data_IF_826547401675
#
_entry.id   IF_826547401675
#
_cell.length_a   1.000
_cell.length_b   1.000
_cell.length_c   1.000
_cell.angle_alpha   90.00
_cell.angle_beta   90.00
_cell.angle_gamma   90.00
#
_symmetry.space_group_name_H-M   'P 1'
#
loop_
_entity.id
_entity.type
_entity.pdbx_description
1 polymer ?
#
# COMPACT_ATOMS: atom_id res chain seq x y z
N UNK A 1 5.59 -13.07 -14.02
CA UNK A 1 5.60 -12.25 -12.69
C UNK A 1 7.06 -11.67 -11.99
N UNK A 2 6.66 -10.37 -11.24
CA UNK A 2 8.10 -9.74 -11.74
C UNK A 2 8.85 -10.51 -10.05
N UNK A 3 10.20 -10.59 -10.42
CA UNK A 3 11.20 -11.59 -9.53
C UNK A 3 12.35 -10.58 -9.32
N UNK A 4 12.99 -11.10 -8.12
CA UNK A 4 13.90 -10.46 -7.58
C UNK A 4 15.00 -9.51 -8.68
N UNK A 5 15.23 -10.20 -9.69
CA UNK A 5 16.29 -9.75 -11.03
C UNK A 5 15.68 -8.51 -11.57
N UNK A 6 14.11 -8.50 -11.52
CA UNK A 6 13.18 -7.55 -11.95
C UNK A 6 12.67 -6.36 -11.51
N UNK A 7 12.79 -6.51 -10.07
CA UNK A 7 12.47 -5.23 -9.04
C UNK A 7 13.40 -3.96 -9.00
N UNK A 8 12.87 -2.61 -8.56
CA UNK A 8 13.71 -1.73 -8.66
C UNK A 8 14.46 -0.87 -9.81
N UNK A 9 13.99 -1.48 -11.14
CA UNK A 9 13.96 -0.95 -11.99
C UNK A 9 12.54 -0.63 -13.04
N UNK A 10 12.94 0.20 -14.56
CA UNK A 10 11.91 -0.02 -15.33
C UNK A 10 11.57 -1.11 -16.18
N UNK A 11 10.31 -1.29 -16.01
CA UNK A 11 9.80 -2.91 -16.56
C UNK A 11 8.56 -2.20 -18.52
N UNK A 12 9.10 -2.55 -18.89
CA UNK A 12 8.28 -2.46 -20.32
C UNK A 12 7.82 -3.92 -20.50
N UNK A 13 7.25 -5.02 -20.34
CA UNK A 13 7.11 -6.28 -20.70
C UNK A 13 6.43 -6.72 -19.31
N UNK A 14 6.26 -6.02 -18.29
CA UNK A 14 5.38 -6.36 -16.57
C UNK A 14 4.14 -5.32 -16.11
N UNK A 15 3.32 -6.21 -15.61
CA UNK A 15 2.35 -5.19 -15.06
C UNK A 15 0.90 -6.18 -16.31
N UNK A 16 -0.13 -6.05 -15.52
CA UNK A 16 -1.13 -6.46 -16.46
C UNK A 16 -2.47 -5.67 -16.61
N UNK A 17 -2.77 -5.29 -18.29
CA UNK A 17 -3.46 -4.32 -18.36
C UNK A 17 -4.79 -5.03 -19.32
N UNK A 18 -6.10 -4.94 -18.59
CA UNK A 18 -7.59 -5.34 -19.19
C UNK A 18 -8.04 -4.51 -19.78
N UNK A 19 -8.31 -4.20 -21.21
CA UNK A 19 -9.47 -3.47 -21.90
C UNK A 19 -10.46 -4.16 -23.00
N UNK A 20 -11.76 -3.97 -22.91
CA UNK A 20 -12.46 -4.17 -23.76
C UNK A 20 -12.44 -3.11 -24.82
N UNK A 21 -12.23 -3.61 -26.15
CA UNK A 21 -12.43 -2.73 -26.83
C UNK A 21 -13.34 -2.18 -27.32
N UNK A 22 -14.65 -2.65 -27.44
CA UNK A 22 -15.64 -2.34 -27.04
C UNK A 22 -16.43 -1.26 -26.28
N UNK A 23 -15.45 -1.04 -25.13
CA UNK A 23 -15.88 -0.46 -24.15
C UNK A 23 -17.01 -1.12 -23.34
N UNK A 24 -17.16 -2.58 -23.24
CA UNK A 24 -18.03 -3.26 -22.71
C UNK A 24 -17.67 -3.50 -20.94
N UNK A 25 -18.36 -3.46 -19.87
CA UNK A 25 -18.02 -3.34 -19.04
C UNK A 25 -17.68 -4.80 -18.39
N UNK A 26 -16.59 -5.05 -17.53
CA UNK A 26 -15.66 -6.19 -17.37
C UNK A 26 -15.65 -6.38 -16.01
N UNK A 27 -15.32 -7.43 -14.89
CA UNK A 27 -14.25 -7.50 -13.93
C UNK A 27 -12.94 -8.00 -14.00
N UNK A 28 -12.23 -7.94 -13.28
CA UNK A 28 -11.13 -8.33 -13.24
C UNK A 28 -10.38 -8.82 -11.66
N UNK A 29 -10.51 -10.00 -11.27
CA UNK A 29 -10.22 -10.46 -10.45
C UNK A 29 -8.51 -11.04 -10.33
N UNK A 30 -7.72 -10.81 -10.16
CA UNK A 30 -6.12 -11.67 -9.87
C UNK A 30 -5.83 -12.38 -8.46
N UNK A 31 -6.14 -13.64 -8.29
CA UNK A 31 -5.82 -14.36 -7.61
C UNK A 31 -4.02 -15.46 -7.23
N UNK A 32 -3.54 -15.03 -5.91
CA UNK A 32 -2.27 -15.98 -6.60
C UNK A 32 -2.63 -16.80 -5.38
N UNK A 33 -1.92 -17.87 -5.43
CA UNK A 33 -2.40 -18.91 -4.38
C UNK A 33 -0.54 -19.75 -4.03
N UNK A 34 0.41 -20.27 -2.77
CA UNK A 34 1.13 -20.86 -2.60
C UNK A 34 0.30 -22.49 -1.69
N UNK A 35 1.46 -23.01 -1.47
CA UNK A 35 0.75 -24.01 -0.42
C UNK A 35 0.14 -23.74 1.06
N UNK A 36 -0.05 -22.82 1.23
CA UNK A 36 -0.84 -22.23 2.38
C UNK A 36 -0.92 -20.29 2.53
N UNK A 37 -0.37 -19.66 1.58
CA UNK A 37 -0.82 -18.19 1.70
C UNK A 37 -1.64 -18.13 0.02
N UNK A 38 -2.33 -16.77 0.52
CA UNK A 38 -2.84 -16.76 -1.25
C UNK A 38 -3.37 -15.09 -0.68
N UNK A 39 -3.74 -14.81 -1.89
CA UNK A 39 -3.76 -13.41 -2.30
C UNK A 39 -5.02 -13.05 -3.12
N UNK A 40 -5.93 -11.82 -3.30
CA UNK A 40 -7.10 -11.85 -4.08
C UNK A 40 -6.91 -10.45 -4.32
N UNK A 41 -6.95 -9.89 -5.50
CA UNK A 41 -6.44 -8.28 -5.73
C UNK A 41 -8.13 -7.99 -6.78
N UNK A 42 -8.81 -7.45 -6.34
CA UNK A 42 -9.76 -6.62 -7.26
C UNK A 42 -9.66 -5.47 -7.89
N UNK A 43 -9.41 -5.12 -9.29
CA UNK A 43 -9.38 -4.61 -9.90
C UNK A 43 -10.38 -3.09 -9.79
N UNK A 44 -9.88 -2.02 -9.50
CA UNK A 44 -11.32 -0.93 -9.29
C UNK A 44 -11.42 0.12 -10.61
N UNK A 45 -10.51 -0.72 -11.39
CA UNK A 45 -10.60 -0.27 -12.92
C UNK A 45 -10.33 1.35 -13.15
N UNK A 46 -10.84 2.62 -13.76
CA UNK A 46 -10.60 3.81 -14.00
C UNK A 46 -10.74 4.64 -12.60
N UNK A 47 -11.08 4.10 -11.47
CA UNK A 47 -11.45 4.67 -9.88
C UNK A 47 -10.27 4.42 -9.49
N UNK A 48 -9.18 3.27 -9.84
CA UNK A 48 -7.75 3.60 -9.06
C UNK A 48 -6.86 4.21 -10.02
N UNK A 49 -7.05 4.98 -10.88
CA UNK A 49 -6.30 6.22 -11.71
C UNK A 49 -6.65 7.76 -11.38
N UNK A 50 -5.32 8.14 -11.13
CA UNK A 50 -4.87 9.26 -10.46
C UNK A 50 -3.77 9.44 -10.37
N UNK A 51 -3.56 10.86 -10.02
CA UNK A 51 -1.68 11.32 -9.96
C UNK A 51 -1.12 11.34 -8.47
N UNK A 52 -1.83 11.19 -7.22
CA UNK A 52 -1.31 11.22 -5.78
C UNK A 52 -1.69 10.38 -5.37
N UNK A 53 -1.17 9.73 -4.19
CA UNK A 53 -1.44 8.57 -3.28
C UNK A 53 -0.92 8.23 -2.04
N UNK A 54 -1.03 7.67 -0.94
CA UNK A 54 -0.33 7.23 -0.44
C UNK A 54 0.21 5.77 -0.05
N UNK A 55 1.41 5.60 0.08
CA UNK A 55 1.49 3.77 0.10
C UNK A 55 0.68 3.42 1.56
N UNK A 56 -0.20 2.35 1.72
CA UNK A 56 -1.10 1.82 2.61
C UNK A 56 -0.88 0.45 2.74
N UNK A 57 -0.89 0.13 3.84
CA UNK A 57 -0.63 -1.38 4.55
C UNK A 57 -0.52 -1.43 5.88
N UNK A 58 0.41 -2.24 6.27
CA UNK A 58 0.44 -2.79 7.83
C UNK A 58 2.44 -2.94 7.79
N UNK A 59 2.33 -2.75 9.44
CA UNK A 59 3.94 -3.29 10.21
C UNK A 59 3.87 -4.72 9.28
N UNK A 60 5.18 -4.72 8.73
CA UNK A 60 6.06 -6.35 8.44
C UNK A 60 6.39 -6.52 9.70
N UNK A 61 5.88 -7.21 11.29
CA UNK A 61 6.41 -7.64 12.09
C UNK A 61 6.46 -8.69 12.56
N UNK A 62 6.15 -9.76 11.97
CA UNK A 62 6.13 -10.93 12.04
C UNK A 62 7.43 -11.32 12.23
N UNK A 63 7.90 -12.80 12.80
CA UNK A 63 9.15 -13.47 13.01
C UNK A 63 10.00 -13.86 11.68
N UNK A 64 9.28 -14.00 10.64
CA UNK A 64 9.65 -14.31 9.15
C UNK A 64 10.58 -13.61 8.19
N UNK A 65 11.42 -14.50 7.65
CA UNK A 65 12.54 -13.39 6.85
C UNK A 65 11.81 -12.94 5.37
N UNK A 66 11.21 -13.96 4.95
CA UNK A 66 10.85 -13.58 3.64
C UNK A 66 9.41 -12.59 3.69
N UNK A 67 9.44 -12.03 4.51
CA UNK A 67 8.56 -10.93 4.32
C UNK A 67 9.18 -9.65 4.08
N UNK A 68 7.89 -8.94 3.00
CA UNK A 68 8.03 -8.15 2.17
C UNK A 68 6.85 -7.13 1.82
N UNK A 69 7.16 -5.92 1.30
CA UNK A 69 5.96 -5.00 1.42
C UNK A 69 6.58 -3.97 -0.03
N UNK A 70 5.52 -3.98 -0.89
CA UNK A 70 5.49 -3.68 -2.51
C UNK A 70 4.61 -2.13 -3.14
N UNK A 71 5.17 -2.04 -3.83
CA UNK A 71 4.38 -0.85 -4.66
C UNK A 71 4.28 -0.90 -6.18
N UNK A 72 3.46 -1.73 -6.94
CA UNK A 72 3.63 -1.45 -7.89
C UNK A 72 2.81 -0.57 -8.53
N UNK A 73 3.60 0.07 -9.75
CA UNK A 73 2.74 1.12 -10.35
C UNK A 73 3.00 1.28 -11.68
N UNK A 74 2.18 1.73 -12.68
CA UNK A 74 1.81 1.71 -14.23
C UNK A 74 1.86 2.65 -14.86
N UNK A 75 2.34 3.41 -16.12
CA UNK A 75 1.74 4.38 -16.18
C UNK A 75 0.68 4.16 -17.44
N UNK A 76 -0.16 5.17 -17.26
CA UNK A 76 -1.37 4.77 -18.32
C UNK A 76 -1.45 5.57 -19.83
N UNK A 77 -1.41 7.09 -19.41
CA UNK A 77 -0.94 7.64 -20.39
C UNK A 77 0.22 7.75 -20.99
N UNK A 78 -0.41 8.26 -22.42
CA UNK A 78 1.17 8.55 -23.73
C UNK A 78 1.70 9.37 -23.06
N UNK A 79 3.22 9.33 -23.88
CA UNK A 79 4.32 9.82 -23.66
C UNK A 79 4.63 9.88 -22.09
N UNK A 80 5.67 9.91 -21.58
CA UNK A 80 6.69 10.05 -19.81
C UNK A 80 5.90 11.04 -19.29
N UNK A 81 5.72 10.27 -17.70
CA UNK A 81 5.22 9.86 -16.92
C UNK A 81 6.42 10.18 -15.80
N UNK A 82 7.16 11.22 -15.14
CA UNK A 82 7.28 11.39 -13.89
C UNK A 82 6.91 10.99 -12.49
N UNK A 83 7.28 10.14 -11.52
CA UNK A 83 6.67 9.58 -10.52
C UNK A 83 7.74 9.77 -9.32
N UNK A 84 7.89 10.29 -8.41
CA UNK A 84 8.55 10.66 -7.30
C UNK A 84 7.99 9.48 -6.15
N UNK A 85 8.37 9.20 -5.27
CA UNK A 85 7.90 8.64 -3.91
C UNK A 85 8.92 9.01 -2.89
N UNK A 86 8.29 9.60 -1.84
CA UNK A 86 9.04 10.26 -0.77
C UNK A 86 8.47 10.24 0.50
N UNK A 87 8.69 11.03 1.54
CA UNK A 87 8.29 10.66 2.84
C UNK A 87 8.22 9.51 3.72
N UNK A 88 8.94 8.42 3.81
CA UNK A 88 9.48 7.30 4.24
C UNK A 88 10.70 8.14 5.09
N UNK A 89 10.57 6.73 6.02
CA UNK A 89 11.93 6.74 6.52
C UNK A 89 13.42 7.33 5.68
N UNK A 90 14.24 7.79 6.17
CA UNK A 90 15.46 7.58 4.88
C UNK A 90 16.10 6.27 5.48
N UNK A 91 16.30 5.72 6.50
CA UNK A 91 16.88 4.50 6.54
C UNK A 91 16.39 3.22 6.20
N UNK A 92 15.02 3.24 5.69
CA UNK A 92 14.56 2.19 4.63
C UNK A 92 15.69 2.09 3.45
N UNK A 93 15.30 0.97 2.85
CA UNK A 93 16.40 -0.09 1.78
C UNK A 93 15.67 -0.74 1.02
N UNK A 94 15.37 -0.51 -0.10
CA UNK A 94 14.64 -0.89 -0.97
C UNK A 94 15.44 -1.98 -2.37
N UNK A 95 14.42 -2.90 -2.50
CA UNK A 95 15.48 -4.04 -3.41
C UNK A 95 15.65 -3.57 -5.10
N UNK A 96 17.25 -3.53 -5.04
CA UNK A 96 17.55 -3.69 -6.67
C UNK A 96 17.41 -4.95 -7.71
N UNK A 97 17.93 -5.23 -8.65
CA UNK A 97 18.40 -6.57 -9.17
C UNK A 97 19.53 -6.82 -8.66
N UNK A 98 20.29 -6.63 -8.03
CA UNK A 98 21.63 -6.75 -7.18
C UNK A 98 21.74 -7.30 -5.75
N UNK A 99 20.50 -6.27 -5.02
CA UNK A 99 20.86 -6.76 -3.20
C UNK A 99 19.19 -6.18 -2.93
N UNK A 100 18.90 -7.06 -2.23
CA UNK A 100 17.54 -6.39 -1.09
C UNK A 100 17.23 -5.05 -1.15
N UNK A 101 18.42 -4.94 -0.59
CA UNK A 101 18.98 -3.70 -0.06
C UNK A 101 19.72 -2.19 -0.79
N UNK A 102 19.77 -2.85 -2.31
CA UNK A 102 20.52 -1.84 -3.44
C UNK A 102 20.13 -0.30 -3.13
N UNK A 103 18.85 0.02 -3.35
CA UNK A 103 18.33 1.12 -2.97
C UNK A 103 18.56 1.81 -2.11
N UNK A 104 19.23 2.81 -1.54
CA UNK A 104 19.11 4.18 -0.58
C UNK A 104 19.34 4.96 -0.63
N UNK A 105 17.87 5.62 -0.69
CA UNK A 105 17.70 7.47 -1.20
C UNK A 105 16.43 7.30 -0.42
N UNK A 106 16.13 8.67 -0.08
CA UNK A 106 15.22 9.59 0.98
C UNK A 106 13.97 9.50 -0.32
N UNK A 107 14.04 10.00 -1.52
CA UNK A 107 13.35 10.40 -2.63
C UNK A 107 13.84 9.04 -3.78
N UNK A 108 12.29 8.84 -4.55
CA UNK A 108 13.10 7.58 -5.65
C UNK A 108 12.42 8.28 -6.40
N UNK A 109 12.95 8.94 -7.73
CA UNK A 109 12.25 9.59 -9.13
C UNK A 109 12.72 8.48 -10.27
N UNK A 110 11.48 8.22 -10.53
CA UNK A 110 11.45 6.96 -11.90
C UNK A 110 10.68 7.46 -13.04
N UNK A 111 10.77 7.15 -14.28
CA UNK A 111 10.26 7.59 -15.32
C UNK A 111 9.68 6.41 -16.33
N UNK A 112 8.55 6.57 -16.93
CA UNK A 112 8.26 5.78 -17.60
C UNK A 112 7.18 6.44 -18.35
N UNK A 113 7.17 5.62 -19.82
CA UNK A 113 6.07 5.91 -20.97
C UNK A 113 4.99 4.81 -20.47
N UNK A 114 3.56 4.81 -21.18
CA UNK A 114 2.73 4.34 -21.00
C UNK A 114 2.62 2.48 -21.43
N UNK A 115 1.81 2.09 -20.14
CA UNK A 115 2.10 0.52 -20.07
C UNK A 115 3.65 -0.03 -19.53
N UNK A 116 4.74 1.04 -19.78
CA UNK A 116 6.02 0.49 -18.34
C UNK A 116 5.13 0.79 -17.11
N UNK A 117 5.88 -0.78 -15.96
CA UNK A 117 5.55 -0.23 -14.71
C UNK A 117 6.63 -0.26 -14.04
N UNK A 118 6.68 -0.58 -12.40
CA UNK A 118 7.95 -0.38 -11.81
C UNK A 118 7.54 -1.05 -10.51
N UNK A 119 8.26 -1.79 -9.94
CA UNK A 119 7.89 -2.65 -8.56
C UNK A 119 8.89 -2.07 -8.03
N UNK A 120 8.36 -0.93 -6.58
CA UNK A 120 9.41 -0.87 -5.20
C UNK A 120 9.39 -1.88 -4.25
N UNK A 121 10.59 -2.48 -3.79
CA UNK A 121 10.44 -3.73 -2.86
C UNK A 121 11.08 -3.33 -1.29
N UNK A 122 10.30 -3.11 -0.13
CA UNK A 122 11.45 -3.13 1.24
C UNK A 122 10.51 -4.65 1.61
N UNK A 123 12.16 -5.41 1.74
CA UNK A 123 12.07 -6.89 2.39
C UNK A 123 12.37 -6.26 3.65
N UNK A 124 11.73 -7.32 4.76
CA UNK A 124 12.00 -6.74 6.03
C UNK A 124 13.61 -6.57 6.49
N UNK A 125 14.11 -7.76 6.13
CA UNK A 125 15.38 -7.96 7.05
C UNK A 125 16.57 -7.46 5.90
N UNK A 126 15.97 -6.23 5.09
CA UNK A 126 17.32 -5.37 4.32
C UNK A 126 17.56 -4.05 5.29
N UNK A 127 16.63 -3.77 6.19
CA UNK A 127 16.92 -2.93 6.79
C UNK A 127 15.65 -2.94 7.89
N UNK A 128 16.19 -2.42 9.59
CA UNK A 128 15.19 -2.16 10.54
C UNK A 128 14.11 -1.04 10.41
N UNK A 129 14.76 0.06 9.52
CA UNK A 129 13.51 0.87 8.81
C UNK A 129 11.79 0.07 8.09
N UNK A 130 12.41 -0.54 7.06
CA UNK A 130 11.78 -1.06 6.70
C UNK A 130 10.51 -1.84 7.15
N UNK A 131 10.43 -2.64 8.72
CA UNK A 131 9.38 -2.77 9.25
C UNK A 131 8.11 -1.87 8.84
N UNK A 132 8.32 -0.55 9.11
CA UNK A 132 7.33 0.12 9.44
C UNK A 132 7.45 1.95 8.40
N UNK A 133 8.40 2.42 8.03
CA UNK A 133 9.55 3.21 7.96
C UNK A 133 8.89 3.67 6.74
N UNK A 134 7.80 3.27 5.52
CA UNK A 134 7.79 3.12 4.54
C UNK A 134 6.26 3.41 4.72
N UNK A 135 5.18 3.07 5.71
CA UNK A 135 3.67 3.16 5.63
C UNK A 135 3.59 4.98 5.49
N UNK A 136 2.60 5.52 4.79
CA UNK A 136 1.83 6.79 4.14
C UNK A 136 3.19 7.57 3.49
N UNK A 137 4.90 6.77 2.72
CA UNK A 137 4.99 7.39 1.82
C UNK A 137 3.83 7.77 0.70
N UNK A 138 4.89 9.06 0.25
CA UNK A 138 3.77 9.81 -1.03
C UNK A 138 4.04 9.15 -2.37
N UNK A 139 3.10 8.48 -3.13
CA UNK A 139 3.51 8.54 -4.11
C UNK A 139 2.73 9.99 -5.94
N UNK A 140 3.61 11.01 -6.08
CA UNK A 140 3.24 11.80 -7.03
C UNK A 140 4.00 11.31 -8.33
N UNK A 141 2.86 11.80 -9.26
CA UNK A 141 3.00 12.05 -10.89
C UNK A 141 2.60 12.91 -11.45
N UNK A 142 2.82 13.22 -12.42
CA UNK A 142 2.40 14.56 -13.18
C UNK A 142 1.37 13.39 -13.81
N UNK A 143 1.31 12.75 -14.64
CA UNK A 143 0.30 11.46 -15.20
C UNK A 143 -0.30 10.67 -14.30
N UNK A 144 -1.51 10.56 -14.71
CA UNK A 144 -2.23 9.67 -14.19
C UNK A 144 -1.38 8.03 -13.94
N UNK A 145 -1.02 7.54 -13.53
CA UNK A 145 -1.15 6.29 -12.87
C UNK A 145 -1.90 5.10 -12.12
N UNK A 146 -1.70 3.76 -12.22
CA UNK A 146 -2.29 2.55 -11.38
C UNK A 146 -1.37 2.36 -10.33
N UNK A 147 -1.77 2.68 -9.22
CA UNK A 147 -0.82 1.38 -8.25
C UNK A 147 -1.56 0.26 -7.63
N UNK A 148 -0.44 -0.44 -7.24
CA UNK A 148 -1.37 -1.85 -6.41
C UNK A 148 0.09 -1.90 -5.19
N UNK A 149 -0.54 -1.51 -3.25
CA UNK A 149 0.20 -2.03 -2.40
C UNK A 149 -0.22 -3.30 -2.34
N UNK A 150 1.09 -4.05 -2.08
CA UNK A 150 1.19 -5.32 -1.75
C UNK A 150 2.23 -5.91 -1.14
N UNK A 151 1.87 -6.73 0.10
CA UNK A 151 2.79 -7.20 0.95
C UNK A 151 2.22 -8.63 0.87
N UNK A 152 3.96 -9.31 0.63
CA UNK A 152 3.98 -10.48 0.45
C UNK A 152 4.59 -11.64 2.02
N UNK A 153 4.10 -12.61 2.48
CA UNK A 153 3.93 -13.24 3.65
C UNK A 153 4.46 -12.06 4.85
N UNK A 154 3.35 -11.05 4.69
CA UNK A 154 3.52 -10.27 6.14
C UNK A 154 2.77 -11.22 7.03
N UNK A 155 2.98 -10.89 8.55
CA UNK A 155 2.52 -10.99 9.60
C UNK A 155 2.57 -10.28 10.37
N UNK A 156 2.18 -10.25 11.63
CA UNK A 156 1.91 -8.95 12.62
C UNK A 156 2.37 -9.13 14.25
N UNK A 157 2.80 -10.54 14.49
CA UNK A 157 2.83 -11.23 15.64
C UNK A 157 4.40 -11.50 15.48
N UNK A 158 4.39 -10.33 16.54
CA UNK A 158 6.52 -10.13 16.67
C UNK A 158 7.37 -11.94 17.40
N UNK A 159 6.01 -12.65 17.68
CA UNK A 159 6.67 -13.93 18.15
C UNK A 159 6.25 -15.24 17.37
N UNK A 160 6.04 -14.65 16.33
CA UNK A 160 5.19 -16.14 15.18
C UNK A 160 5.84 -15.69 14.25
N UNK A 161 6.33 -16.90 13.49
CA UNK A 161 6.95 -16.64 11.97
C UNK A 161 5.17 -16.55 10.78
N UNK A 162 4.54 -16.80 11.54
CA UNK A 162 2.93 -16.64 10.60
C UNK A 162 2.45 -15.93 9.92
N UNK A 163 2.41 -16.03 8.49
CA UNK A 163 2.05 -15.12 7.42
C UNK A 163 0.91 -14.98 6.39
N UNK A 164 1.16 -14.41 5.76
CA UNK A 164 0.09 -14.56 4.41
C UNK A 164 0.33 -13.43 3.67
N UNK A 165 -0.44 -13.70 2.72
CA UNK A 165 -0.63 -12.22 1.33
C UNK A 165 -1.39 -11.39 1.26
N UNK A 166 -1.45 -9.67 1.12
CA UNK A 166 -2.21 -8.89 1.39
C UNK A 166 -2.08 -8.09 0.09
N UNK A 167 -2.77 -7.37 -0.60
CA UNK A 167 -2.72 -6.49 -1.31
C UNK A 167 -3.88 -6.20 -2.29
N UNK A 168 -3.71 -4.50 -2.12
CA UNK A 168 -4.99 -3.73 -2.77
C UNK A 168 -4.58 -2.62 -4.47
N UNK A 169 -5.51 -2.81 -5.10
CA UNK A 169 -5.24 -1.33 -6.04
C UNK A 169 -5.98 -0.17 -5.32
N UNK A 170 -5.28 0.75 -4.85
CA UNK A 170 -5.94 1.64 -4.08
C UNK A 170 -6.65 2.79 -5.07
N UNK A 171 -7.21 3.30 -4.68
CA UNK A 171 -7.37 4.79 -5.56
C UNK A 171 -7.22 6.31 -4.86
N UNK A 172 -6.75 6.75 -5.74
CA UNK A 172 -5.77 8.79 -5.68
C UNK A 172 -6.61 9.14 -4.04
N UNK A 173 -5.86 9.85 -3.86
CA UNK A 173 -6.14 11.19 -2.67
C UNK A 173 -7.08 11.69 -2.77
N UNK A 174 -7.42 12.17 -4.27
CA UNK A 174 -8.89 13.21 -4.72
C UNK A 174 -10.08 12.15 -4.32
N UNK A 175 -10.22 10.99 -4.39
CA UNK A 175 -11.59 10.30 -4.52
C UNK A 175 -11.59 9.89 -2.95
N UNK A 176 -10.77 9.73 -2.26
CA UNK A 176 -11.37 9.55 -0.80
C UNK A 176 -12.33 10.35 -0.04
N UNK A 177 -13.01 9.51 0.60
CA UNK A 177 -14.01 9.61 1.57
C UNK A 177 -13.54 10.33 3.23
N UNK A 178 -14.23 10.92 3.91
CA UNK A 178 -14.41 11.23 5.70
C UNK A 178 -14.41 10.47 6.11
N UNK A 179 -15.37 9.53 5.85
CA UNK A 179 -16.15 8.43 6.81
C UNK A 179 -16.09 6.90 6.20
N UNK A 180 -15.86 5.80 7.33
CA UNK A 180 -15.19 5.17 7.04
C UNK A 180 -15.83 4.00 7.89
N UNK A 181 -16.11 2.56 7.75
CA UNK A 181 -17.06 1.81 8.25
C UNK A 181 -15.91 0.34 8.00
N UNK A 182 -15.56 0.23 9.68
CA UNK A 182 -14.77 -0.96 9.72
C UNK A 182 -15.73 -2.02 10.71
N UNK A 183 -15.46 -3.31 10.26
CA UNK A 183 -16.25 -4.66 10.58
C UNK A 183 -14.95 -5.31 11.01
N UNK A 184 -14.88 -5.61 12.80
CA UNK A 184 -14.22 -7.01 12.80
C UNK A 184 -14.17 -8.17 12.91
N UNK A 185 -12.93 -8.86 12.14
CA UNK A 185 -13.40 -10.31 12.20
C UNK A 185 -13.36 -11.20 12.86
N UNK A 186 -12.98 -12.46 13.33
CA UNK A 186 -12.31 -13.37 13.59
C UNK A 186 -11.26 -13.61 14.50
N UNK A 187 -10.26 -12.32 14.04
CA UNK A 187 -8.56 -12.36 13.98
C UNK A 187 -8.19 -12.65 15.38
N UNK A 188 -8.88 -12.07 16.50
CA UNK A 188 -8.12 -11.29 17.57
C UNK A 188 -7.37 -10.67 17.81
N UNK A 189 -6.54 -9.19 18.37
CA UNK A 189 -6.58 -7.99 18.90
C UNK A 189 -5.08 -8.01 18.49
N UNK A 190 -4.70 -8.92 18.22
CA UNK A 190 -3.36 -8.66 17.54
C UNK A 190 -3.13 -8.50 16.03
N UNK A 191 -4.45 -9.40 15.34
CA UNK A 191 -4.18 -9.68 13.75
C UNK A 191 -5.38 -8.84 13.53
N UNK A 192 -6.18 -8.02 14.31
CA UNK A 192 -7.56 -7.09 13.99
C UNK A 192 -7.14 -5.87 14.66
N UNK A 193 -6.86 -4.78 13.00
CA UNK A 193 -6.62 -3.42 13.43
C UNK A 193 -6.70 -2.74 12.27
N UNK A 194 -6.95 -1.09 12.55
CA UNK A 194 -6.68 -0.25 11.13
C UNK A 194 -5.73 0.23 11.22
N UNK A 195 -4.92 0.71 9.84
CA UNK A 195 -3.81 1.80 10.28
C UNK A 195 -4.86 3.19 9.17
N UNK A 196 -4.76 4.09 10.13
CA UNK A 196 -5.12 5.38 9.24
C UNK A 196 -3.91 6.12 8.97
N UNK A 197 -3.90 6.66 8.01
CA UNK A 197 -3.08 7.35 7.04
C UNK A 197 -3.51 8.77 7.03
N UNK A 198 -2.78 9.76 7.36
CA UNK A 198 -2.81 11.20 6.84
C UNK A 198 -2.80 11.66 5.59
N UNK A 199 -3.93 12.00 4.99
CA UNK A 199 -3.13 12.76 3.67
C UNK A 199 -2.94 14.31 3.70
N UNK A 200 -3.44 14.94 4.51
CA UNK A 200 -3.09 16.38 4.94
C UNK A 200 -2.68 16.65 6.69
N UNK A 201 -2.41 18.03 6.79
CA UNK A 201 -1.42 18.07 8.32
C UNK A 201 -3.33 18.06 9.19
N UNK A 202 -2.54 18.54 10.18
CA UNK A 202 -4.22 18.20 11.01
C UNK A 202 -5.32 17.47 11.28
N UNK A 203 -4.77 16.22 10.52
CA UNK A 203 -6.20 15.16 10.46
C UNK A 203 -6.25 14.58 11.59
N UNK A 204 -7.52 15.32 12.24
CA UNK A 204 -8.32 14.89 13.07
C UNK A 204 -9.01 13.42 13.19
N UNK A 205 -8.73 12.38 14.00
CA UNK A 205 -9.77 11.55 13.56
C UNK A 205 -10.83 10.63 14.81
N UNK A 206 -11.88 10.29 14.55
CA UNK A 206 -12.94 10.76 15.35
C UNK A 206 -13.66 8.97 15.19
N UNK A 207 -14.28 8.34 16.44
CA UNK A 207 -14.27 7.02 16.86
C UNK A 207 -15.66 7.26 16.90
N UNK A 208 -16.77 6.36 16.32
CA UNK A 208 -18.51 6.59 16.91
C UNK A 208 -18.60 7.43 16.94
N UNK A 209 -18.83 9.01 16.59
CA UNK A 209 -19.14 9.94 17.05
C UNK A 209 -18.99 10.64 17.84
N UNK A 210 -17.58 10.10 19.12
CA UNK A 210 -16.93 10.87 19.83
C UNK A 210 -16.96 12.18 19.32
N UNK A 211 -16.97 12.79 20.55
CA UNK A 211 -16.31 14.17 20.41
C UNK A 211 -14.76 14.68 20.61
N UNK A 212 -14.34 13.80 21.30
CA UNK A 212 -12.84 14.00 21.28
C UNK A 212 -12.13 13.24 20.14
N UNK A 213 -11.50 13.91 19.93
CA UNK A 213 -10.50 13.16 18.69
C UNK A 213 -9.34 11.76 19.38
N UNK A 214 -9.39 10.64 18.60
CA UNK A 214 -8.94 9.72 19.12
C UNK A 214 -7.31 10.25 19.10
N UNK A 215 -7.25 10.36 17.67
CA UNK A 215 -5.72 11.13 16.81
C UNK A 215 -6.02 12.21 16.14
N UNK A 216 -4.52 13.08 16.86
CA UNK A 216 -4.60 13.87 15.32
C UNK A 216 -3.07 13.46 14.53
N UNK A 217 -3.00 13.44 13.52
CA UNK A 217 -2.00 12.75 12.22
C UNK A 217 -1.91 14.20 11.66
N UNK A 218 -0.14 14.01 11.22
CA UNK A 218 0.13 14.95 9.86
C UNK A 218 0.04 13.86 8.48
N UNK A 219 0.70 14.70 7.39
CA UNK A 219 0.38 14.59 6.20
C UNK A 219 1.36 13.11 6.16
N UNK A 220 1.26 12.41 5.77
CA UNK A 220 1.87 10.71 5.81
C UNK A 220 2.27 10.12 7.22
N UNK A 221 1.52 10.92 8.31
CA UNK A 221 1.84 9.82 9.65
C UNK A 221 0.35 9.19 9.78
N UNK A 222 0.64 8.03 10.83
CA UNK A 222 -0.37 7.34 10.63
C UNK A 222 -0.33 7.09 12.20
N UNK A 223 -1.23 6.09 12.87
CA UNK A 223 -2.07 5.41 13.76
C UNK A 223 -2.75 4.44 13.36
N UNK A 224 -1.94 3.70 14.63
CA UNK A 224 -2.69 2.18 14.90
C UNK A 224 -4.40 2.02 15.34
N UNK A 225 -5.47 1.61 15.08
CA UNK A 225 -6.70 1.35 15.94
C UNK A 225 -6.74 0.23 16.28
N UNK A 226 -7.22 -0.55 17.26
CA UNK A 226 -7.59 -1.88 17.87
C UNK A 226 -8.97 -1.62 18.09
N UNK A 227 -10.41 -2.14 17.20
CA UNK A 227 -11.75 -2.14 17.16
C UNK A 227 -11.69 -3.08 19.00
N UNK A 228 -12.60 -2.39 19.61
CA UNK A 228 -13.09 -2.88 21.07
C UNK A 228 -13.30 -4.54 20.68
N UNK A 229 -12.91 -5.44 22.06
CA UNK A 229 -13.09 -6.77 22.22
C UNK A 229 -14.78 -7.44 22.06
N UNK A 230 -15.34 -7.28 21.33
CA UNK A 230 -16.78 -7.70 20.91
C UNK A 230 -16.44 -8.03 19.59
N UNK A 231 -17.02 -9.33 19.35
CA UNK A 231 -16.96 -9.63 18.25
C UNK A 231 -18.33 -9.17 17.17
N UNK A 232 -17.88 -9.00 15.95
CA UNK A 232 -19.14 -8.27 15.45
C UNK A 232 -19.17 -6.41 15.77
N UNK A 233 -18.25 -5.72 16.39
CA UNK A 233 -17.85 -4.66 16.47
C UNK A 233 -18.05 -3.64 15.33
N UNK A 234 -18.86 -2.57 15.22
CA UNK A 234 -18.76 -1.56 13.94
C UNK A 234 -18.17 -0.38 15.18
N UNK A 235 -17.03 0.00 13.86
CA UNK A 235 -16.40 1.46 14.13
C UNK A 235 -16.53 1.98 13.20
N UNK A 236 -17.34 3.17 12.89
CA UNK A 236 -17.40 4.81 11.99
C UNK A 236 -16.01 5.28 12.41
N UNK A 237 -15.51 5.63 11.53
CA UNK A 237 -14.29 6.44 11.81
C UNK A 237 -14.67 7.95 10.55
N UNK A 238 -14.43 8.76 11.17
CA UNK A 238 -14.94 10.18 10.54
C UNK A 238 -13.18 10.81 10.50
N UNK A 239 -13.22 11.82 9.87
CA UNK A 239 -12.05 12.95 9.81
C UNK A 239 -12.40 14.14 9.41
N UNK A 240 -11.30 15.03 9.63
CA UNK A 240 -11.62 16.63 9.37
C UNK A 240 -10.21 16.97 9.24
N UNK A 241 -9.89 17.92 8.44
CA UNK A 241 -8.56 18.54 8.26
C UNK A 241 -9.12 20.07 7.91
N UNK A 242 -7.99 21.26 8.03
CA UNK A 242 -8.10 22.17 7.66
C UNK A 242 -7.24 22.29 6.39
#
# INVERSE_FOLDING_TARGET
MVDNAHTGIVLSESGLRFKAPGGQKFYVNYRGRSSSQAASITSKGKAALGKKFKWGGAPIEGSHSTMSATLGIMATEDGTTTVTISGYDPACRFRSPAAADGISSSTISITLNKGESYVLEAAKDAAPANVVGWIGASIVSDKDIAISNGMLNFGVDITNGSRDAGADQIVPEDKLGKEYIFVRGNGGITNEFIIIIGTKTDTKIYVNNETNAFATIGNGEYVKYHLLNILGALALLETTCT
#
